data_IF_582265252182
#
_entry.id   IF_582265252182
#
_cell.length_a   1.000
_cell.length_b   1.000
_cell.length_c   1.000
_cell.angle_alpha   90.00
_cell.angle_beta   90.00
_cell.angle_gamma   90.00
#
_symmetry.space_group_name_H-M   'P 1'
#
loop_
_entity.id
_entity.type
_entity.pdbx_description
1 polymer ?
#
# COMPACT_ATOMS: atom_id res chain seq x y z
N UNK A 1 -25.18 -1.95 2.38
CA UNK A 1 -24.32 -2.67 2.18
C UNK A 1 -23.16 -2.31 1.36
N UNK A 2 -21.85 -2.52 1.78
CA UNK A 2 -20.24 -2.29 0.78
C UNK A 2 -20.08 -3.48 0.18
N UNK A 3 -19.61 -2.85 -0.83
CA UNK A 3 -19.19 -3.50 -1.89
C UNK A 3 -17.90 -3.47 -2.34
N UNK A 4 -17.08 -4.47 -2.64
CA UNK A 4 -15.99 -4.48 -3.39
C UNK A 4 -16.13 -3.58 -5.10
N UNK A 5 -14.90 -3.00 -5.78
CA UNK A 5 -15.62 -2.77 -6.74
C UNK A 5 -14.60 -3.79 -8.19
N UNK A 6 -15.29 -4.22 -8.74
CA UNK A 6 -14.56 -4.99 -9.80
C UNK A 6 -13.13 -4.10 -10.77
N UNK A 7 -13.08 -2.66 -10.24
CA UNK A 7 -12.02 -1.88 -11.10
C UNK A 7 -11.08 -2.44 -10.12
N UNK A 8 -10.92 -2.83 -8.89
CA UNK A 8 -9.80 -2.43 -7.80
C UNK A 8 -9.38 -3.90 -8.19
N UNK A 9 -10.69 -5.33 -8.14
CA UNK A 9 -9.77 -6.52 -8.81
C UNK A 9 -9.13 -6.79 -9.70
N UNK A 10 -9.47 -6.17 -10.97
CA UNK A 10 -8.90 -5.99 -12.22
C UNK A 10 -7.45 -5.14 -12.08
N UNK A 11 -7.64 -4.35 -11.10
CA UNK A 11 -5.88 -3.28 -10.73
C UNK A 11 -5.17 -4.50 -9.95
N UNK A 12 -5.87 -5.32 -9.34
CA UNK A 12 -4.85 -6.27 -8.57
C UNK A 12 -4.31 -7.10 -9.63
N UNK A 13 -5.31 -7.80 -10.38
CA UNK A 13 -5.45 -9.17 -11.49
C UNK A 13 -4.08 -8.49 -12.21
N UNK A 14 -3.75 -6.87 -12.84
CA UNK A 14 -3.23 -6.61 -13.74
C UNK A 14 -1.64 -6.23 -13.04
N UNK A 15 -1.63 -6.20 -11.64
CA UNK A 15 -0.39 -6.26 -10.94
C UNK A 15 -0.06 -7.33 -10.70
N UNK A 16 -0.51 -8.66 -10.36
CA UNK A 16 -0.02 -9.88 -10.70
C UNK A 16 0.87 -10.65 -12.27
N UNK A 17 -0.31 -9.73 -13.28
CA UNK A 17 0.42 -10.14 -14.43
C UNK A 17 1.50 -9.49 -15.00
N UNK A 18 1.44 -7.75 -13.87
CA UNK A 18 3.24 -6.87 -14.05
C UNK A 18 4.20 -7.57 -13.63
N UNK A 19 3.69 -8.23 -12.50
CA UNK A 19 4.86 -9.02 -11.61
C UNK A 19 5.81 -9.98 -12.58
N UNK A 20 4.77 -10.99 -12.90
CA UNK A 20 4.72 -12.24 -13.78
C UNK A 20 5.61 -11.74 -14.81
N UNK A 21 5.32 -10.89 -15.58
CA UNK A 21 6.07 -10.53 -16.95
C UNK A 21 7.18 -9.46 -16.57
N UNK A 22 7.92 -9.23 -15.47
CA UNK A 22 8.89 -8.59 -14.85
C UNK A 22 9.80 -9.89 -14.16
N UNK A 23 8.96 -10.81 -14.60
CA UNK A 23 10.18 -11.84 -14.04
C UNK A 23 9.92 -11.92 -12.33
N UNK A 24 9.18 -11.09 -11.68
CA UNK A 24 9.40 -10.68 -10.26
C UNK A 24 8.81 -11.71 -9.29
N UNK A 25 9.81 -12.58 -8.07
CA UNK A 25 9.39 -13.63 -7.46
C UNK A 25 8.08 -13.42 -6.36
N UNK A 26 7.81 -12.31 -6.29
CA UNK A 26 6.35 -12.00 -5.80
C UNK A 26 5.15 -10.79 -6.33
N UNK A 27 4.81 -10.42 -6.32
CA UNK A 27 3.71 -9.03 -6.41
C UNK A 27 3.61 -8.11 -4.92
N UNK A 28 4.47 -7.21 -5.32
CA UNK A 28 4.78 -6.33 -3.99
C UNK A 28 3.74 -4.71 -4.37
N UNK A 29 3.84 -4.23 -3.69
CA UNK A 29 3.18 -2.36 -3.87
C UNK A 29 3.30 -2.04 -4.64
N UNK A 30 4.79 -2.00 -4.98
CA UNK A 30 5.14 -1.36 -6.73
C UNK A 30 4.54 -1.97 -7.50
N UNK A 31 4.35 -3.33 -7.56
CA UNK A 31 3.78 -3.44 -9.30
C UNK A 31 1.66 -3.24 -8.48
N UNK A 32 1.25 -2.85 -7.48
CA UNK A 32 -0.04 -2.67 -7.27
C UNK A 32 0.03 -0.98 -8.19
N UNK A 33 1.14 -0.26 -7.51
CA UNK A 33 0.90 0.86 -8.14
C UNK A 33 1.28 1.57 -9.43
N UNK A 34 2.35 0.22 -10.17
CA UNK A 34 2.39 0.05 -11.76
C UNK A 34 0.85 -0.36 -12.08
N UNK A 35 0.03 -1.19 -11.47
CA UNK A 35 -1.15 -1.32 -12.27
C UNK A 35 -2.33 0.02 -12.40
N UNK A 36 -2.38 1.11 -11.15
CA UNK A 36 -2.79 2.36 -10.90
C UNK A 36 -2.05 3.57 -11.59
N UNK A 37 -1.33 2.97 -12.47
CA UNK A 37 -1.06 4.68 -13.24
C UNK A 37 -1.90 5.10 -14.27
N UNK A 38 -2.96 4.59 -14.70
CA UNK A 38 -4.05 4.94 -15.15
C UNK A 38 -4.61 6.04 -13.86
N UNK A 39 -4.54 6.54 -12.78
CA UNK A 39 -5.10 6.70 -11.77
C UNK A 39 -3.95 7.99 -11.52
N UNK A 40 -2.66 7.33 -11.08
CA UNK A 40 -1.43 8.10 -10.55
C UNK A 40 -0.83 8.97 -11.61
N UNK A 41 -0.30 8.23 -13.07
CA UNK A 41 0.37 8.86 -13.84
C UNK A 41 1.27 8.17 -13.98
N UNK A 42 2.30 8.42 -14.76
CA UNK A 42 4.18 8.28 -15.04
C UNK A 42 4.45 7.05 -15.02
N UNK A 43 3.65 5.91 -15.95
CA UNK A 43 3.77 4.59 -16.73
C UNK A 43 4.73 4.10 -16.46
N UNK A 44 5.71 5.46 -17.64
CA UNK A 44 7.40 4.76 -17.91
C UNK A 44 8.14 4.77 -16.79
N UNK A 45 8.22 5.75 -16.14
CA UNK A 45 8.96 6.37 -14.93
C UNK A 45 8.94 5.14 -13.89
N UNK A 46 7.33 5.18 -13.38
CA UNK A 46 7.66 4.21 -12.78
C UNK A 46 7.58 2.69 -12.31
N UNK A 47 7.69 2.26 -14.15
CA UNK A 47 8.26 1.06 -14.51
C UNK A 47 9.36 0.97 -14.25
N UNK A 48 10.17 1.91 -14.68
CA UNK A 48 11.87 1.93 -15.11
C UNK A 48 12.44 1.55 -13.05
N UNK A 49 11.53 2.51 -12.28
CA UNK A 49 11.63 2.46 -10.93
C UNK A 49 11.46 1.00 -10.36
N UNK A 50 10.26 0.11 -11.07
CA UNK A 50 9.81 -1.06 -10.44
C UNK A 50 11.26 -1.98 -10.55
N UNK A 51 11.93 -1.86 -11.66
CA UNK A 51 12.91 -2.62 -12.84
C UNK A 51 14.03 -2.36 -11.85
N UNK A 52 14.39 -1.04 -11.41
CA UNK A 52 15.64 -1.23 -10.28
C UNK A 52 15.33 -1.56 -8.96
N UNK A 53 14.23 -1.78 -8.69
CA UNK A 53 13.87 -2.32 -7.50
C UNK A 53 14.02 -4.10 -7.10
N UNK A 54 14.41 -4.59 -8.54
CA UNK A 54 14.19 -6.08 -8.71
C UNK A 54 15.56 -6.29 -7.76
N UNK A 55 15.64 -7.51 -7.31
CA UNK A 55 14.77 -8.72 -7.13
C UNK A 55 13.94 -8.88 -6.26
N UNK A 56 14.53 -7.73 -5.20
CA UNK A 56 13.93 -7.81 -3.82
C UNK A 56 12.67 -7.25 -3.80
N UNK A 57 12.65 -6.19 -4.76
CA UNK A 57 11.25 -5.29 -4.70
C UNK A 57 11.40 -4.00 -3.70
N UNK A 58 10.75 -3.08 -4.12
CA UNK A 58 10.84 -2.13 -3.48
C UNK A 58 10.43 -1.37 -2.23
N UNK A 59 10.16 -2.27 -1.33
CA UNK A 59 9.95 -2.88 0.16
C UNK A 59 11.55 -2.46 0.55
N UNK A 60 12.09 -3.60 0.13
CA UNK A 60 13.73 -4.14 0.37
C UNK A 60 14.63 -2.59 0.13
N UNK A 61 14.15 -2.28 -1.25
CA UNK A 61 15.08 -1.33 -1.88
C UNK A 61 14.78 0.18 -0.90
N UNK A 62 13.63 0.56 -0.40
CA UNK A 62 13.35 1.40 0.64
C UNK A 62 14.40 0.89 1.91
N UNK A 63 14.09 0.14 2.49
CA UNK A 63 14.67 -1.28 3.72
C UNK A 63 16.65 -0.65 3.65
N UNK A 64 16.74 -1.05 2.16
CA UNK A 64 18.38 -0.89 1.83
C UNK A 64 19.13 0.50 2.01
N UNK A 65 17.57 1.13 1.05
CA UNK A 65 18.60 3.32 1.40
C UNK A 65 18.26 3.51 2.97
N UNK A 66 17.01 3.22 3.77
CA UNK A 66 17.42 3.74 4.95
C UNK A 66 17.86 2.73 5.64
N UNK A 67 18.73 1.92 6.14
CA UNK A 67 19.85 1.59 6.38
C UNK A 67 21.55 1.33 6.00
N UNK A 68 21.90 2.30 4.55
CA UNK A 68 22.31 2.63 3.78
C UNK A 68 23.24 3.77 4.71
N UNK A 69 22.14 5.23 5.55
CA UNK A 69 21.75 5.90 5.98
C UNK A 69 22.41 5.52 7.65
N UNK A 70 22.92 4.78 8.08
CA UNK A 70 23.02 4.27 9.23
C UNK A 70 24.83 3.29 9.25
N UNK A 71 25.07 3.20 8.27
CA UNK A 71 25.85 2.52 8.04
C UNK A 71 25.75 0.82 7.71
N UNK A 72 24.98 0.61 7.79
CA UNK A 72 24.09 -0.59 7.75
C UNK A 72 24.23 -1.56 6.63
N UNK A 73 25.31 -2.27 6.12
CA UNK A 73 24.89 -2.99 4.60
C UNK A 73 23.90 -4.05 4.51
N UNK A 74 22.75 -3.63 4.26
CA UNK A 74 21.55 -4.75 4.28
C UNK A 74 22.07 -5.52 3.25
N UNK A 75 22.81 -5.77 2.20
CA UNK A 75 22.89 -7.32 1.25
C UNK A 75 23.96 -7.79 2.01
N UNK A 76 25.29 -7.76 3.07
CA UNK A 76 25.40 -8.59 4.28
C UNK A 76 24.40 -9.26 4.68
N UNK A 77 23.75 -8.02 5.84
CA UNK A 77 22.11 -8.68 6.93
C UNK A 77 21.30 -9.84 6.03
N UNK A 78 20.93 -9.77 4.63
CA UNK A 78 20.19 -10.23 3.94
C UNK A 78 20.63 -11.97 3.59
N UNK A 79 22.16 -11.84 3.57
CA UNK A 79 22.66 -13.11 3.46
C UNK A 79 21.94 -14.92 4.08
N UNK A 80 21.17 -15.29 2.83
CA UNK A 80 20.79 -16.44 3.96
C UNK A 80 19.28 -16.28 4.16
N UNK A 81 18.81 -14.73 4.45
CA UNK A 81 17.40 -14.03 4.98
C UNK A 81 16.08 -14.44 4.19
N UNK A 82 15.23 -15.11 4.42
CA UNK A 82 14.00 -15.18 3.42
C UNK A 82 13.27 -13.88 3.92
N UNK A 83 13.00 -12.90 3.02
CA UNK A 83 12.48 -11.33 3.36
C UNK A 83 11.13 -11.68 4.30
N UNK A 84 10.18 -12.45 3.94
CA UNK A 84 8.86 -12.11 4.19
C UNK A 84 9.22 -12.97 5.81
N UNK A 85 9.56 -12.49 7.09
CA UNK A 85 9.31 -12.99 8.34
C UNK A 85 7.98 -13.38 8.67
N UNK A 86 7.22 -14.72 8.90
CA UNK A 86 6.03 -14.55 9.21
C UNK A 86 5.71 -13.56 9.79
N UNK A 87 4.51 -12.82 10.29
CA UNK A 87 4.44 -11.88 11.08
C UNK A 87 4.27 -11.89 12.19
N UNK A 88 3.92 -11.18 13.22
CA UNK A 88 4.17 -11.34 14.59
C UNK A 88 2.86 -12.23 15.02
N UNK A 89 2.57 -13.02 15.88
CA UNK A 89 1.56 -14.13 16.02
C UNK A 89 0.24 -13.18 15.80
N UNK A 90 -0.78 -13.47 14.83
CA UNK A 90 -1.88 -12.97 14.97
C UNK A 90 -3.06 -12.67 15.89
N UNK A 91 -3.27 -11.68 16.43
CA UNK A 91 -4.54 -11.35 17.42
C UNK A 91 -5.28 -12.27 17.44
N UNK A 92 -5.21 -12.99 18.85
CA UNK A 92 -6.41 -14.79 18.95
C UNK A 92 -7.56 -14.17 18.31
N UNK A 93 -8.24 -13.06 17.93
CA UNK A 93 -9.34 -13.07 17.24
C UNK A 93 -9.30 -12.22 15.70
N UNK A 94 -9.19 -13.21 14.64
CA UNK A 94 -9.53 -12.07 13.47
C UNK A 94 -9.40 -13.53 12.23
N UNK A 95 -10.95 -13.53 12.35
CA UNK A 95 -11.77 -14.61 11.66
C UNK A 95 -11.57 -14.69 10.34
N UNK A 96 -10.89 -15.52 9.76
CA UNK A 96 -10.24 -15.33 7.93
C UNK A 96 -9.02 -14.75 7.58
N UNK A 97 -8.32 -14.14 8.97
CA UNK A 97 -6.62 -13.44 8.62
C UNK A 97 -6.05 -14.54 7.73
N UNK A 98 -5.61 -15.38 8.96
CA UNK A 98 -4.48 -16.71 8.25
C UNK A 98 -5.13 -17.28 7.63
N UNK A 99 -6.75 -17.57 6.72
CA UNK A 99 -6.86 -18.21 5.46
C UNK A 99 -6.75 -17.47 4.20
N UNK A 100 -6.96 -15.64 4.52
CA UNK A 100 -6.42 -14.72 3.50
C UNK A 100 -5.01 -14.79 3.03
N UNK A 101 -4.47 -14.84 4.17
CA UNK A 101 -2.84 -15.02 3.62
C UNK A 101 -2.64 -16.24 3.06
N UNK A 102 -2.78 -17.16 3.59
CA UNK A 102 -2.66 -18.62 2.68
C UNK A 102 -2.96 -18.72 1.23
N UNK A 103 -4.53 -17.69 1.02
CA UNK A 103 -5.01 -17.69 -0.13
C UNK A 103 -3.87 -16.67 -1.07
N UNK A 104 -3.69 -15.62 -0.21
CA UNK A 104 -2.59 -14.64 -0.98
C UNK A 104 -1.06 -15.76 -1.10
N UNK A 105 -0.90 -16.08 -0.50
CA UNK A 105 0.24 -17.18 -0.40
C UNK A 105 0.80 -18.45 -1.92
N UNK A 106 -0.97 -18.47 -2.26
CA UNK A 106 -1.06 -19.35 -3.30
C UNK A 106 -0.92 -18.75 -4.72
N UNK A 107 -0.90 -17.52 -4.74
CA UNK A 107 -1.08 -17.10 -5.94
C UNK A 107 0.28 -16.84 -6.49
N UNK A 108 0.50 -16.61 -7.85
CA UNK A 108 1.84 -16.97 -8.90
C UNK A 108 1.88 -15.88 -9.41
N UNK A 109 2.51 -14.60 -9.18
CA UNK A 109 3.57 -14.54 -8.27
C UNK A 109 2.88 -14.51 -6.87
N UNK A 110 2.86 -14.89 -5.54
CA UNK A 110 2.59 -14.57 -4.48
C UNK A 110 2.66 -13.00 -3.96
N UNK A 111 1.36 -12.53 -3.33
CA UNK A 111 1.03 -11.58 -3.18
C UNK A 111 2.14 -11.35 -1.42
N UNK A 112 3.14 -9.96 -1.90
CA UNK A 112 3.64 -9.49 -0.80
C UNK A 112 2.90 -9.41 0.31
N UNK A 113 3.35 -8.70 1.40
CA UNK A 113 3.20 -8.69 2.63
C UNK A 113 2.88 -7.14 2.97
N UNK A 114 3.42 -6.31 2.08
CA UNK A 114 3.85 -4.95 2.03
C UNK A 114 2.36 -4.67 0.89
N UNK A 115 1.99 -5.17 -0.12
CA UNK A 115 0.65 -5.48 -0.57
C UNK A 115 -0.51 -5.38 -0.28
N UNK A 116 -0.59 -6.60 0.70
CA UNK A 116 -1.27 -7.53 1.05
C UNK A 116 -1.74 -6.41 2.74
N UNK A 117 -0.85 -5.44 3.34
CA UNK A 117 -1.16 -4.47 4.10
C UNK A 117 -1.78 -3.25 3.68
N UNK A 118 -1.16 -2.75 2.70
CA UNK A 118 -2.03 -1.65 1.70
C UNK A 118 -3.31 -2.14 0.84
N UNK A 119 -3.72 -2.57 0.49
CA UNK A 119 -4.79 -3.71 0.65
C UNK A 119 -6.01 -3.23 1.40
N UNK A 120 -5.37 -3.97 3.13
CA UNK A 120 -6.34 -3.92 4.26
C UNK A 120 -6.11 -2.61 4.49
N UNK A 121 -4.86 -1.47 4.12
CA UNK A 121 -5.30 -0.67 5.11
C UNK A 121 -6.44 0.48 3.79
N UNK A 122 -6.15 0.16 2.68
CA UNK A 122 -7.05 0.89 1.83
C UNK A 122 -8.50 0.51 1.80
N UNK A 123 -8.88 -0.86 2.10
CA UNK A 123 -10.32 -1.27 2.80
C UNK A 123 -10.76 0.02 4.03
N UNK A 124 -9.62 -0.15 5.07
CA UNK A 124 -10.17 0.64 6.48
C UNK A 124 -10.34 1.97 6.08
N UNK A 125 -9.41 2.57 4.96
CA UNK A 125 -9.33 3.69 4.62
C UNK A 125 -10.97 4.11 3.96
N UNK A 126 -11.36 3.17 2.94
CA UNK A 126 -12.83 3.46 2.57
C UNK A 126 -13.62 3.65 3.56
N UNK A 127 -13.83 2.60 4.64
CA UNK A 127 -14.88 2.56 5.91
C UNK A 127 -14.66 3.72 6.27
N UNK A 128 -13.31 4.21 6.92
CA UNK A 128 -12.82 5.64 7.51
C UNK A 128 -13.63 6.94 7.07
N UNK A 129 -13.55 6.61 5.03
CA UNK A 129 -14.34 7.87 5.10
C UNK A 129 -16.12 8.00 4.49
N UNK A 130 -16.45 6.50 5.33
CA UNK A 130 -17.63 6.46 5.23
C UNK A 130 -18.17 6.09 4.01
N UNK A 131 -17.55 5.85 3.31
CA UNK A 131 -18.07 5.03 1.45
C UNK A 131 -18.42 3.95 1.54
N UNK A 132 -19.73 3.66 0.42
CA UNK A 132 -19.89 2.12 0.08
C UNK A 132 -19.69 1.28 -0.59
N UNK A 133 -18.53 1.81 -1.39
CA UNK A 133 -17.49 1.23 -2.42
C UNK A 133 -16.05 1.16 -1.80
N UNK A 134 -14.93 0.13 -2.20
CA UNK A 134 -13.95 -0.06 -2.01
C UNK A 134 -13.51 -0.09 -3.56
N UNK A 135 -13.04 1.06 -3.89
CA UNK A 135 -11.95 1.23 -5.47
C UNK A 135 -11.18 1.71 -5.71
N UNK A 136 -10.06 1.46 -6.52
CA UNK A 136 -8.56 1.45 -6.84
C UNK A 136 -8.02 2.56 -6.38
N UNK A 137 -8.86 4.40 -6.23
CA UNK A 137 -8.89 5.61 -5.83
C UNK A 137 -8.19 5.33 -4.28
N UNK A 138 -8.97 3.98 -3.55
CA UNK A 138 -8.39 4.31 -2.50
C UNK A 138 -6.99 3.41 -1.97
N UNK A 139 -6.76 2.47 -3.08
CA UNK A 139 -5.62 1.51 -3.12
C UNK A 139 -4.46 2.37 -3.40
N UNK A 140 -4.69 3.07 -4.19
CA UNK A 140 -3.29 4.37 -4.73
C UNK A 140 -3.70 5.70 -3.46
N UNK A 141 -4.56 5.67 -3.28
CA UNK A 141 -4.25 7.41 -1.97
C UNK A 141 -3.19 6.49 -0.83
N UNK A 142 -3.83 5.36 -0.44
CA UNK A 142 -2.88 4.87 0.20
C UNK A 142 -1.58 4.27 0.18
N UNK A 143 -1.39 3.59 -0.91
CA UNK A 143 -0.07 3.11 -1.78
C UNK A 143 0.73 4.96 -1.58
N UNK A 144 0.13 5.31 -2.04
CA UNK A 144 1.10 6.90 -2.28
C UNK A 144 1.50 7.47 -0.96
N UNK A 145 0.70 7.22 -0.03
CA UNK A 145 0.92 8.00 1.70
C UNK A 145 1.54 7.89 1.84
N UNK A 146 1.08 5.92 2.53
CA UNK A 146 1.99 4.95 3.34
C UNK A 146 2.92 4.61 2.96
N UNK A 147 3.10 3.79 1.97
CA UNK A 147 3.65 2.68 1.88
C UNK A 147 5.20 3.01 1.46
N UNK A 148 6.47 2.59 2.58
CA UNK A 148 7.76 3.03 2.06
C UNK A 148 8.45 2.16 0.70
N UNK A 149 7.98 1.60 0.24
CA UNK A 149 8.22 1.19 -0.71
C UNK A 149 7.59 1.96 -2.43
N UNK A 150 6.51 2.42 -2.39
CA UNK A 150 6.07 3.38 -3.22
C UNK A 150 6.91 5.00 -3.30
N UNK A 151 7.09 5.27 -1.53
CA UNK A 151 8.07 6.31 -2.06
C UNK A 151 9.09 6.36 -2.46
N UNK A 152 9.69 5.18 -2.39
CA UNK A 152 11.26 4.78 -2.96
C UNK A 152 10.77 5.09 -4.45
N UNK A 153 10.00 4.09 -4.72
CA UNK A 153 9.71 4.03 -5.99
C UNK A 153 9.25 5.88 -6.62
N UNK A 154 8.88 6.01 -6.41
CA UNK A 154 8.37 7.74 -6.22
C UNK A 154 9.62 8.65 -6.40
N UNK A 155 10.25 8.00 -5.53
CA UNK A 155 11.52 9.13 -5.27
C UNK A 155 12.49 8.80 -6.54
N UNK A 156 12.77 7.58 -7.30
CA UNK A 156 13.48 7.29 -7.76
C UNK A 156 12.87 7.34 -9.69
N UNK A 157 11.70 7.53 -9.46
CA UNK A 157 10.96 8.31 -10.75
C UNK A 157 10.96 9.53 -10.45
N UNK A 158 11.71 10.15 -9.81
CA UNK A 158 11.26 11.87 -9.47
C UNK A 158 10.05 12.08 -9.81
N UNK A 159 9.13 11.40 -8.79
CA UNK A 159 7.82 11.87 -9.20
C UNK A 159 7.56 12.73 -7.55
N UNK A 160 7.07 14.06 -7.53
CA UNK A 160 6.19 14.30 -6.22
C UNK A 160 5.29 14.02 -5.82
N UNK A 161 5.64 13.17 -4.56
CA UNK A 161 4.84 12.27 -3.70
C UNK A 161 3.79 13.00 -3.37
N UNK A 162 4.20 14.64 -2.52
CA UNK A 162 3.14 15.40 -1.94
C UNK A 162 2.34 15.99 -2.90
N UNK A 163 3.06 16.30 -4.09
CA UNK A 163 2.08 17.00 -5.21
C UNK A 163 1.09 15.65 -5.55
N UNK A 164 1.32 14.44 -6.11
CA UNK A 164 0.61 13.52 -6.13
C UNK A 164 -0.08 12.92 -5.44
N UNK A 165 -0.36 12.80 -3.69
CA UNK A 165 -1.40 12.84 -3.26
C UNK A 165 -2.28 13.92 -2.90
N UNK A 166 -2.20 15.00 -2.83
CA UNK A 166 -2.72 15.92 -2.96
C UNK A 166 -3.74 15.98 -4.23
N UNK A 167 -3.26 16.02 -5.17
CA UNK A 167 -3.85 15.44 -6.24
C UNK A 167 -4.59 14.52 -6.62
N UNK A 168 -4.50 13.19 -6.05
CA UNK A 168 -5.83 11.76 -6.18
C UNK A 168 -6.50 12.50 -4.83
N UNK A 169 -6.22 13.17 -3.62
CA UNK A 169 -7.24 13.73 -2.71
C UNK A 169 -7.89 14.72 -2.72
N UNK A 170 -7.48 15.41 -4.52
CA UNK A 170 -8.68 16.49 -4.80
C UNK A 170 -9.47 16.04 -5.68
N UNK A 171 -8.94 15.07 -6.67
CA UNK A 171 -10.10 14.00 -7.54
C UNK A 171 -10.73 13.29 -6.98
N UNK A 172 -10.50 12.58 -5.56
CA UNK A 172 -11.31 11.73 -5.26
C UNK A 172 -11.44 12.00 -3.51
N UNK A 173 -12.09 13.09 -3.52
CA UNK A 173 -12.53 13.74 -2.29
C UNK A 173 -13.53 12.80 -1.57
N UNK A 174 -13.66 12.46 -0.27
CA UNK A 174 -14.38 11.85 0.71
C UNK A 174 -16.41 12.41 0.51
N UNK A 175 -17.18 11.42 0.50
CA UNK A 175 -18.18 11.81 0.73
C UNK A 175 -18.90 12.87 1.06
N UNK A 176 -20.03 14.30 0.30
CA UNK A 176 -20.26 14.87 1.23
C UNK A 176 -21.13 14.02 1.63
N UNK A 177 -21.66 13.99 3.10
CA UNK A 177 -22.55 13.88 3.76
C UNK A 177 -23.70 15.13 4.33
N UNK A 178 -23.97 14.80 5.20
CA UNK A 178 -24.94 15.77 6.27
C UNK A 178 -23.34 16.32 7.42
N UNK A 179 -24.26 17.32 7.89
CA UNK A 179 -23.00 17.99 9.07
C UNK A 179 -22.71 17.56 9.74
N UNK A 180 -23.87 16.28 10.45
CA UNK A 180 -23.52 15.45 11.56
C UNK A 180 -22.53 14.71 11.23
N UNK A 181 -22.29 13.47 10.34
CA UNK A 181 -21.77 12.74 9.72
C UNK A 181 -20.50 13.35 9.38
N UNK A 182 -20.05 14.41 8.62
CA UNK A 182 -19.03 15.37 8.79
C UNK A 182 -18.21 15.12 9.78
N UNK A 183 -18.89 16.05 10.94
CA UNK A 183 -18.44 15.95 12.47
C UNK A 183 -18.01 14.84 12.81
N UNK A 184 -18.74 13.93 12.75
CA UNK A 184 -18.40 12.21 13.29
C UNK A 184 -17.32 11.92 12.55
N UNK A 185 -17.04 11.58 11.11
CA UNK A 185 -16.01 11.89 10.71
C UNK A 185 -14.58 12.36 11.01
N UNK A 186 -14.81 13.65 11.21
CA UNK A 186 -13.36 14.62 11.78
C UNK A 186 -13.08 13.85 13.35
N UNK A 187 -13.98 14.31 14.27
CA UNK A 187 -13.68 13.52 16.03
C UNK A 187 -13.19 12.18 15.54
N UNK A 188 -13.32 11.27 14.54
CA UNK A 188 -12.75 10.15 14.74
C UNK A 188 -11.83 9.85 13.86
N UNK A 189 -11.49 10.55 13.09
CA UNK A 189 -10.31 10.65 12.14
C UNK A 189 -8.35 10.41 12.71
N UNK A 190 -8.51 11.05 13.94
CA UNK A 190 -6.99 10.77 14.14
C UNK A 190 -6.86 9.13 14.83
N UNK A 191 -7.94 8.67 15.51
CA UNK A 191 -8.66 7.47 16.17
C UNK A 191 -8.50 6.53 15.42
N UNK A 192 -8.82 6.71 13.97
CA UNK A 192 -9.02 5.89 12.41
C UNK A 192 -7.46 5.95 11.37
N UNK A 193 -7.08 6.97 11.88
CA UNK A 193 -5.83 7.30 11.15
C UNK A 193 -4.61 6.12 11.80
N UNK A 194 -4.42 6.47 13.36
CA UNK A 194 -3.53 5.85 14.14
C UNK A 194 -3.97 4.31 14.17
N UNK A 195 -5.65 3.47 14.09
CA UNK A 195 -5.67 2.07 14.11
C UNK A 195 -4.96 1.78 12.73
N UNK A 196 -5.23 2.34 11.61
CA UNK A 196 -4.64 2.25 10.48
C UNK A 196 -2.90 1.96 9.91
N UNK A 197 -2.43 2.96 10.58
CA UNK A 197 -1.18 3.16 10.69
C UNK A 197 -0.57 2.10 11.44
N UNK A 198 -1.39 1.50 12.51
CA UNK A 198 -0.57 0.69 13.48
C UNK A 198 -0.67 -0.61 12.91
N UNK A 199 -1.59 -0.98 12.49
CA UNK A 199 -2.06 -1.92 11.79
C UNK A 199 -1.44 -2.30 10.46
N UNK A 200 -1.07 -1.61 9.53
CA UNK A 200 -0.11 -1.92 8.66
C UNK A 200 1.40 -1.73 8.72
N UNK A 201 1.38 -1.00 10.26
CA UNK A 201 3.36 -0.81 10.93
C UNK A 201 3.15 -2.99 11.37
N UNK A 202 1.98 -3.08 12.22
CA UNK A 202 2.63 -4.59 12.57
C UNK A 202 2.46 -5.19 11.48
N UNK A 203 2.12 -5.12 10.68
CA UNK A 203 1.89 -6.29 9.46
C UNK A 203 3.41 -6.01 8.49
N UNK A 204 3.97 -4.93 8.48
CA UNK A 204 5.11 -4.90 7.33
C UNK A 204 5.81 -4.71 8.41
N UNK A 205 6.15 -4.42 9.46
CA UNK A 205 7.22 -4.23 10.77
C UNK A 205 7.43 -2.31 9.95
N UNK A 206 7.56 -2.07 9.38
CA UNK A 206 7.54 -0.64 8.30
C UNK A 206 7.32 0.41 8.94
N UNK A 207 8.14 1.55 8.95
CA UNK A 207 7.45 2.66 9.77
C UNK A 207 6.76 3.38 8.59
N UNK A 208 5.77 4.05 8.91
CA UNK A 208 4.82 4.45 7.13
C UNK A 208 5.28 5.94 6.58
N UNK A 209 5.20 6.49 5.62
CA UNK A 209 5.86 7.85 4.97
C UNK A 209 4.91 8.78 5.10
N UNK A 210 3.94 8.95 5.38
CA UNK A 210 3.28 10.19 5.83
C UNK A 210 1.97 9.63 6.62
N UNK A 211 1.06 10.80 6.81
CA UNK A 211 -0.50 10.90 7.14
C UNK A 211 -1.48 10.71 6.44
N UNK A 212 -2.96 9.44 6.74
CA UNK A 212 -3.20 9.50 5.45
C UNK A 212 -4.47 10.41 6.38
N UNK A 213 -4.25 10.36 7.63
CA UNK A 213 -5.24 11.50 8.48
C UNK A 213 -6.04 12.77 7.78
N UNK A 214 -5.61 13.55 6.85
CA UNK A 214 -6.05 14.54 6.12
C UNK A 214 -6.95 14.47 5.45
N UNK A 215 -6.99 13.05 4.75
CA UNK A 215 -7.49 12.73 3.38
C UNK A 215 -9.24 11.63 4.00
N UNK A 216 -9.23 11.41 5.19
CA UNK A 216 -10.31 10.80 6.02
C UNK A 216 -11.46 11.90 6.04
N UNK A 217 -10.88 13.32 6.25
CA UNK A 217 -11.54 14.34 6.62
C UNK A 217 -11.96 15.53 5.40
N UNK A 218 -13.14 16.00 5.00
CA UNK A 218 -13.40 17.32 4.29
C UNK A 218 -12.38 18.41 4.95
#
# INVERSE_FOLDING_TARGET
MFRADPELDRAVGRALVLARDLGHPRTGSEHLLLALTHLTGHAEAIREAVDQAAPLGAGAAADRAALKTLGIDFDQLMAGVRLDRPPAREPLFPLGAAKARARCARLDPPLGLDAQAAFEASLRFALARRERRHGPEHLALVLVALDPGVAWVLDTARVDRTALVHDLARRFPPPRRNPVLRWERRLGSAIRHRDLVARYQRTTGRTTTSSVAAFITD
#
